data_IF_003624500078
#
_entry.id   IF_003624500078
#
_cell.length_a   1.000
_cell.length_b   1.000
_cell.length_c   1.000
_cell.angle_alpha   90.00
_cell.angle_beta   90.00
_cell.angle_gamma   90.00
#
_symmetry.space_group_name_H-M   'P 1'
#
loop_
_entity.id
_entity.type
_entity.pdbx_description
1 polymer ?
#
# COMPACT_ATOMS: atom_id res chain seq x y z
N UNK A 1 -15.00 2.36 -1.33
CA UNK A 1 -15.18 1.04 0.00
C UNK A 1 -14.38 1.08 1.10
N UNK A 2 -14.74 1.49 2.33
CA UNK A 2 -13.85 1.75 3.45
C UNK A 2 -12.52 0.57 3.59
N UNK A 3 -11.23 1.01 3.78
CA UNK A 3 -10.34 0.25 4.60
C UNK A 3 -10.94 -0.50 5.51
N UNK A 4 -11.16 -2.07 5.47
CA UNK A 4 -11.26 -3.00 6.31
C UNK A 4 -9.92 -3.01 7.41
N UNK A 5 -9.93 -2.87 8.52
CA UNK A 5 -8.97 -2.69 9.43
C UNK A 5 -8.99 -3.82 10.44
N UNK A 6 -9.43 -4.07 10.34
CA UNK A 6 -9.61 -5.82 11.52
C UNK A 6 -8.85 -6.78 9.94
N UNK A 7 -9.30 -6.54 8.67
CA UNK A 7 -8.27 -7.36 8.24
C UNK A 7 -7.16 -7.29 7.58
N UNK A 8 -6.44 -5.96 7.87
CA UNK A 8 -5.75 -5.89 8.01
C UNK A 8 -4.77 -6.20 9.23
N UNK A 9 -5.28 -6.53 10.02
CA UNK A 9 -4.58 -7.00 11.46
C UNK A 9 -4.73 -8.09 11.61
N UNK A 10 -5.51 -9.12 11.10
CA UNK A 10 -5.95 -10.28 11.25
C UNK A 10 -4.55 -10.72 10.22
N UNK A 11 -4.43 -10.03 8.82
CA UNK A 11 -3.26 -10.83 7.99
C UNK A 11 -2.17 -10.34 8.45
N UNK A 12 -1.62 -9.05 8.61
CA UNK A 12 -0.12 -8.65 9.28
C UNK A 12 0.00 -8.23 10.57
N UNK A 13 -0.81 -8.41 11.48
CA UNK A 13 -0.42 -7.97 13.41
C UNK A 13 0.47 -9.11 13.49
N UNK A 14 0.73 -10.22 13.18
CA UNK A 14 1.74 -11.12 13.62
C UNK A 14 3.17 -10.81 12.45
N UNK A 15 2.78 -10.45 11.75
CA UNK A 15 3.82 -9.47 10.54
C UNK A 15 3.72 -10.63 9.49
N UNK A 16 4.19 -9.97 8.40
CA UNK A 16 3.67 -11.00 7.06
C UNK A 16 4.78 -10.50 5.80
N UNK A 17 4.63 -10.87 4.58
CA UNK A 17 5.29 -10.83 3.79
C UNK A 17 4.62 -10.50 2.18
N UNK A 18 4.37 -9.26 1.78
CA UNK A 18 3.82 -9.18 0.63
C UNK A 18 4.30 -9.16 -0.58
N UNK A 19 4.43 -9.91 -1.15
CA UNK A 19 4.86 -9.63 -2.67
C UNK A 19 4.96 -8.00 -3.19
N UNK A 20 6.04 -7.77 -3.46
CA UNK A 20 6.46 -6.69 -4.58
C UNK A 20 5.59 -6.84 -5.87
N UNK A 21 5.29 -5.44 -6.61
CA UNK A 21 5.00 -5.59 -7.97
C UNK A 21 5.70 -6.04 -9.00
N UNK A 22 6.49 -5.33 -8.59
CA UNK A 22 8.03 -5.86 -9.76
C UNK A 22 8.51 -7.00 -8.63
N UNK A 23 8.28 -8.02 -9.81
CA UNK A 23 8.79 -9.69 -9.53
C UNK A 23 9.99 -9.84 -8.67
N UNK A 24 9.51 -10.31 -7.36
CA UNK A 24 11.15 -10.86 -7.12
C UNK A 24 11.49 -10.87 -5.61
N UNK A 25 10.79 -9.29 -5.28
CA UNK A 25 11.22 -9.03 -3.72
C UNK A 25 9.90 -9.29 -3.12
N UNK A 26 9.80 -8.92 -1.46
CA UNK A 26 9.12 -9.39 -0.49
C UNK A 26 9.38 -8.31 0.13
N UNK A 27 8.34 -7.52 0.57
CA UNK A 27 7.78 -5.84 1.54
C UNK A 27 7.63 -6.89 2.86
N UNK A 28 8.43 -6.98 4.00
CA UNK A 28 8.37 -7.75 5.33
C UNK A 28 7.11 -6.42 6.10
N UNK A 29 6.71 -6.98 6.72
CA UNK A 29 5.85 -6.42 7.53
C UNK A 29 6.20 -6.59 9.08
N UNK A 30 6.91 -5.94 10.06
CA UNK A 30 6.93 -6.35 11.44
C UNK A 30 6.13 -6.37 12.03
N UNK A 31 5.44 -6.01 12.05
CA UNK A 31 3.96 -5.54 12.70
C UNK A 31 2.28 -4.54 12.18
N UNK A 32 1.49 -4.87 12.54
CA UNK A 32 0.28 -4.38 12.20
C UNK A 32 -0.37 -3.63 13.51
N UNK A 33 -0.39 -2.23 13.82
CA UNK A 33 -1.56 -2.22 14.89
C UNK A 33 -2.59 -1.51 14.72
N UNK A 34 -3.71 -0.54 15.66
CA UNK A 34 -4.62 -0.06 14.97
C UNK A 34 -4.46 1.22 14.52
N UNK A 35 -3.16 1.73 15.04
CA UNK A 35 -2.44 3.40 14.44
C UNK A 35 -1.82 3.17 13.00
N UNK A 36 -1.43 1.92 12.80
CA UNK A 36 -0.21 1.89 11.77
C UNK A 36 0.38 0.47 11.55
N UNK A 37 0.95 0.38 9.96
CA UNK A 37 1.27 -0.38 9.95
C UNK A 37 3.09 -0.30 9.55
N UNK A 38 4.09 -0.82 10.17
CA UNK A 38 5.20 -1.30 10.12
C UNK A 38 5.91 -2.21 8.92
N UNK A 39 6.87 -1.72 8.79
CA UNK A 39 7.70 -2.16 7.68
C UNK A 39 8.77 -2.10 7.93
N UNK A 40 9.35 -3.73 8.47
CA UNK A 40 11.04 -3.96 8.43
C UNK A 40 11.98 -4.33 7.21
N UNK A 41 12.86 -3.73 6.78
CA UNK A 41 13.58 -4.43 5.45
C UNK A 41 15.39 -4.46 6.39
N UNK A 42 16.04 -4.88 5.85
CA UNK A 42 16.98 -4.83 6.47
C UNK A 42 18.07 -3.77 6.50
N UNK A 43 17.94 -2.37 5.57
CA UNK A 43 18.37 -1.43 5.59
C UNK A 43 17.71 -0.18 5.97
N UNK A 44 16.77 -0.35 5.96
CA UNK A 44 15.55 0.11 6.41
C UNK A 44 14.21 -0.03 7.15
N UNK A 45 13.73 0.77 8.16
CA UNK A 45 12.13 0.96 8.60
C UNK A 45 10.85 1.73 7.96
N UNK A 46 9.96 1.63 7.67
CA UNK A 46 8.70 2.48 7.36
C UNK A 46 7.51 2.48 8.46
N UNK A 47 7.13 3.61 8.77
CA UNK A 47 6.04 2.99 9.50
C UNK A 47 4.72 4.06 8.23
N UNK A 48 3.87 3.41 7.84
CA UNK A 48 2.06 3.60 7.46
C UNK A 48 1.03 3.92 8.20
N UNK A 49 1.20 4.90 8.24
CA UNK A 49 -0.58 5.84 9.47
C UNK A 49 -1.77 5.21 8.56
N UNK A 50 -2.24 4.71 9.62
CA UNK A 50 -3.69 4.43 9.29
C UNK A 50 -4.66 5.01 7.78
N UNK A 51 -4.81 6.40 8.90
CA UNK A 51 -5.20 7.69 8.22
C UNK A 51 -4.66 8.04 7.00
N UNK A 52 -3.33 7.66 6.31
CA UNK A 52 -2.95 7.91 4.91
C UNK A 52 -3.89 6.66 4.35
N UNK A 53 -3.74 5.62 4.34
CA UNK A 53 -4.26 4.14 4.12
C UNK A 53 -5.74 4.62 3.57
N UNK A 54 -6.31 5.05 4.47
CA UNK A 54 -8.02 5.41 4.80
C UNK A 54 -8.15 6.01 3.44
N UNK A 55 -7.51 7.06 3.59
CA UNK A 55 -7.58 8.32 2.51
C UNK A 55 -6.96 7.89 0.76
N UNK A 56 -5.92 7.31 0.98
CA UNK A 56 -5.58 6.07 -0.55
C UNK A 56 -7.24 5.69 -0.64
N UNK A 57 -7.46 4.83 -0.04
CA UNK A 57 -8.24 3.98 -0.25
C UNK A 57 -9.82 4.93 -0.83
N UNK A 58 -10.31 5.94 -0.02
CA UNK A 58 -11.47 6.94 0.16
C UNK A 58 -11.02 7.59 -1.39
N UNK A 59 -9.76 8.26 -1.67
CA UNK A 59 -9.56 7.97 -3.81
C UNK A 59 -9.39 7.28 -4.49
N UNK A 60 -9.43 6.64 -4.56
CA UNK A 60 -9.60 5.11 -5.59
C UNK A 60 -11.21 4.98 -5.55
N UNK A 61 -11.71 5.12 -4.48
CA UNK A 61 -13.35 4.71 -4.67
C UNK A 61 -14.42 6.20 -4.94
N UNK A 62 -13.46 7.03 -4.68
CA UNK A 62 -14.32 8.61 -5.31
C UNK A 62 -13.51 8.63 -6.95
N UNK A 63 -12.70 7.89 -7.24
CA UNK A 63 -12.32 7.64 -8.71
C UNK A 63 -11.16 8.76 -8.85
N UNK A 64 -10.73 9.28 -8.43
CA UNK A 64 -9.29 10.40 -8.32
C UNK A 64 -8.33 9.65 -8.83
N UNK A 65 -8.00 8.66 -7.86
CA UNK A 65 -6.54 7.74 -8.12
C UNK A 65 -7.32 6.53 -8.90
N UNK A 66 -6.48 6.15 -9.79
CA UNK A 66 -5.96 5.33 -10.76
C UNK A 66 -6.31 3.53 -9.64
N UNK A 67 -6.68 3.07 -10.10
CA UNK A 67 -6.24 1.53 -9.52
C UNK A 67 -4.91 1.09 -10.12
N UNK A 68 -4.29 2.13 -10.85
CA UNK A 68 -3.45 0.79 -11.80
C UNK A 68 -2.04 1.20 -11.37
N UNK A 69 -1.18 0.16 -10.50
CA UNK A 69 -0.23 0.37 -9.65
C UNK A 69 1.03 1.64 -10.20
N UNK A 70 1.11 1.52 -11.36
CA UNK A 70 1.68 2.57 -11.67
C UNK A 70 1.30 4.25 -11.23
N UNK A 71 0.07 4.63 -11.66
CA UNK A 71 -0.43 6.13 -11.68
C UNK A 71 -0.90 5.71 -10.31
N UNK A 72 -1.33 4.85 -9.22
CA UNK A 72 -1.79 5.02 -7.75
C UNK A 72 -0.33 6.01 -7.50
N UNK A 73 0.98 5.04 -6.95
CA UNK A 73 2.34 5.23 -6.77
C UNK A 73 2.28 7.10 -7.12
N UNK A 74 2.16 7.84 -8.16
CA UNK A 74 1.83 9.20 -8.50
C UNK A 74 1.04 9.60 -7.86
N UNK A 75 -0.39 9.56 -7.92
CA UNK A 75 -1.46 10.37 -7.54
C UNK A 75 -1.59 10.43 -5.86
N UNK A 76 -1.26 8.99 -5.36
CA UNK A 76 -0.83 8.70 -3.85
C UNK A 76 -0.11 9.70 -3.54
N UNK A 77 1.15 9.97 -4.04
CA UNK A 77 2.36 11.09 -3.41
C UNK A 77 1.79 12.27 -3.52
N UNK A 78 0.83 12.91 -4.54
CA UNK A 78 0.61 14.49 -4.87
C UNK A 78 -0.93 14.60 -3.82
N UNK A 79 -1.51 13.56 -3.48
CA UNK A 79 -3.33 13.42 -2.76
C UNK A 79 -2.94 13.42 -1.76
N UNK A 80 -1.89 12.10 -0.59
CA UNK A 80 -1.98 11.35 0.54
C UNK A 80 -0.44 12.11 1.17
N UNK A 81 0.42 11.30 0.44
CA UNK A 81 1.87 11.52 1.13
C UNK A 81 2.71 10.85 0.47
N UNK A 82 4.05 11.68 0.37
CA UNK A 82 5.31 11.03 -0.12
C UNK A 82 5.86 9.71 0.57
N UNK A 83 5.35 9.36 1.85
CA UNK A 83 5.44 8.31 3.10
C UNK A 83 5.33 6.52 2.22
N UNK A 84 6.16 6.64 1.59
CA UNK A 84 6.68 5.22 0.96
C UNK A 84 5.41 4.61 0.29
N UNK A 85 5.22 5.48 -0.62
CA UNK A 85 3.86 5.45 -1.47
C UNK A 85 3.98 4.16 -2.36
N UNK A 86 5.23 3.82 -2.66
CA UNK A 86 5.56 2.26 -3.19
C UNK A 86 4.91 0.77 -2.81
N UNK A 87 5.50 1.28 -1.46
CA UNK A 87 4.80 0.30 -0.28
C UNK A 87 3.34 0.16 0.11
N UNK A 88 2.73 0.96 0.01
CA UNK A 88 1.17 1.54 0.07
C UNK A 88 0.60 0.54 -1.04
N UNK A 89 1.33 1.24 -2.11
CA UNK A 89 0.70 0.30 -3.82
C UNK A 89 0.84 -1.19 -3.25
N UNK A 90 2.11 -1.58 -2.98
CA UNK A 90 2.20 -3.51 -2.29
C UNK A 90 0.97 -3.89 -1.44
N UNK A 91 0.54 -3.20 -0.55
CA UNK A 91 -0.50 -3.40 0.38
C UNK A 91 -1.81 -3.33 -0.06
N UNK A 92 -1.74 -2.35 -0.74
CA UNK A 92 -3.60 -2.36 -1.28
C UNK A 92 -3.92 -3.53 -2.38
N UNK A 93 -2.55 -3.71 -3.45
CA UNK A 93 -2.28 -4.81 -3.91
C UNK A 93 -2.88 -6.22 -3.57
N UNK A 94 -1.65 -6.48 -2.28
CA UNK A 94 -2.20 -7.68 -2.20
C UNK A 94 -3.39 -7.84 -1.30
N UNK A 95 -4.29 -6.48 -0.88
CA UNK A 95 -5.25 -6.57 -0.33
C UNK A 95 -7.10 -6.80 -1.24
N UNK A 96 -6.17 -6.33 -2.87
CA UNK A 96 -7.22 -6.57 -3.51
C UNK A 96 -8.02 -5.23 -4.03
N UNK A 97 -7.31 -4.11 -3.71
CA UNK A 97 -7.80 -2.80 -4.43
C UNK A 97 -6.98 -2.32 -5.12
N UNK A 98 -5.97 -2.87 -5.75
CA UNK A 98 -5.16 -2.40 -7.13
C UNK A 98 -5.50 -3.95 -7.88
N UNK A 99 -5.22 -3.11 -9.67
CA UNK A 99 -4.83 -4.20 -10.25
C UNK A 99 -3.94 -5.18 -9.96
N UNK A 100 -3.90 -6.08 -11.14
CA UNK A 100 -2.64 -7.31 -10.60
C UNK A 100 -1.92 -6.66 -11.72
N UNK A 101 -1.78 -5.68 -12.71
CA UNK A 101 -1.24 -5.11 -13.84
C UNK A 101 0.53 -5.10 -13.95
N UNK A 102 1.09 -5.88 -13.95
CA UNK A 102 2.54 -6.32 -13.78
C UNK A 102 2.93 -5.04 -14.73
N UNK A 103 2.51 -4.31 -15.40
CA UNK A 103 2.82 -3.16 -16.27
C UNK A 103 2.94 -1.67 -15.38
N UNK A 104 4.02 -1.63 -14.93
CA UNK A 104 4.42 0.49 -15.21
C UNK A 104 4.06 0.40 -16.03
N UNK A 105 2.98 1.58 -16.38
CA UNK A 105 2.64 1.89 -17.75
C UNK A 105 3.15 3.65 -17.34
N UNK A 106 4.19 3.73 -17.40
CA UNK A 106 4.74 5.03 -16.89
C UNK A 106 4.11 6.17 -18.37
N UNK A 107 3.50 6.96 -18.02
CA UNK A 107 2.94 7.63 -18.83
C UNK A 107 3.80 9.19 -18.75
N UNK A 108 5.01 8.95 -19.88
CA UNK A 108 5.82 10.05 -20.16
C UNK A 108 4.88 11.19 -20.90
#
# INVERSE_FOLDING_TARGET
MPLDWSKVMEKYGAGAKVTTITGGKFLQISRATDEAIYIESPIWTARLAREDLEKGVSLIDDGTISTDPGLFVEDYMLYVSNNRATSVAHILRDLGFLDLTETFSIRC
#
